data_IF_315682276871
#
_entry.id   IF_315682276871
#
_cell.length_a   1.000
_cell.length_b   1.000
_cell.length_c   1.000
_cell.angle_alpha   90.00
_cell.angle_beta   90.00
_cell.angle_gamma   90.00
#
_symmetry.space_group_name_H-M   'P 1'
#
loop_
_entity.id
_entity.type
_entity.pdbx_description
1 polymer ?
#
# COMPACT_ATOMS: atom_id res chain seq x y z
N UNK A 1 10.01 5.61 -2.74
CA UNK A 1 9.75 5.03 -1.59
C UNK A 1 9.38 3.34 -0.81
N UNK A 2 9.91 3.21 0.10
CA UNK A 2 9.13 1.70 1.03
C UNK A 2 7.90 2.09 1.44
N UNK A 3 6.44 1.63 1.48
CA UNK A 3 5.55 1.71 2.21
C UNK A 3 5.46 0.57 2.44
N UNK A 4 4.35 0.45 4.11
CA UNK A 4 3.99 -0.14 4.62
C UNK A 4 2.73 -1.07 4.34
N UNK A 5 2.68 -2.37 3.85
CA UNK A 5 1.22 -3.18 2.88
C UNK A 5 1.18 -4.04 4.11
N UNK A 6 0.23 -4.30 4.47
CA UNK A 6 -0.82 -5.09 5.33
C UNK A 6 -1.75 -5.67 4.58
N UNK A 7 -2.10 -7.43 4.71
CA UNK A 7 -2.65 -8.33 4.09
C UNK A 7 -3.83 -8.09 5.15
N UNK A 8 -4.86 -8.35 4.63
CA UNK A 8 -6.37 -8.36 5.45
C UNK A 8 -6.53 -9.58 5.90
N UNK A 9 -6.22 -10.43 5.49
CA UNK A 9 -6.69 -11.87 5.30
C UNK A 9 -5.80 -12.85 6.42
N UNK A 10 -4.36 -12.01 6.68
CA UNK A 10 -4.05 -12.62 8.21
C UNK A 10 -3.44 -11.62 9.19
N UNK A 11 -3.60 -10.51 8.40
CA UNK A 11 -2.63 -9.17 9.45
C UNK A 11 -1.51 -8.96 9.44
N UNK A 12 -1.21 -9.89 8.52
CA UNK A 12 0.83 -9.40 8.80
C UNK A 12 1.06 -7.92 7.55
N UNK A 13 1.79 -7.43 8.39
CA UNK A 13 2.15 -6.12 7.83
C UNK A 13 3.80 -6.39 7.15
N UNK A 14 4.10 -5.81 6.05
CA UNK A 14 5.53 -5.98 5.30
C UNK A 14 5.59 -4.92 4.40
N UNK A 15 7.10 -4.31 4.73
CA UNK A 15 7.47 -3.46 3.74
C UNK A 15 7.54 -3.65 2.44
N UNK A 16 7.17 -2.88 1.18
CA UNK A 16 7.33 -2.48 0.17
C UNK A 16 8.23 -1.83 -0.87
N UNK A 17 9.11 -2.13 -1.42
CA UNK A 17 9.06 -0.80 -2.55
C UNK A 17 7.90 -0.28 -3.04
N UNK A 18 7.38 0.64 -3.48
CA UNK A 18 6.21 1.62 -3.84
C UNK A 18 5.81 0.21 -5.27
N UNK A 19 6.59 0.23 -6.12
CA UNK A 19 6.57 -0.55 -7.30
C UNK A 19 5.81 -2.05 -7.13
N UNK A 20 6.53 -2.21 -6.39
CA UNK A 20 6.25 -3.86 -5.55
C UNK A 20 4.78 -3.95 -4.80
N UNK A 21 4.61 -3.01 -4.25
CA UNK A 21 3.15 -2.96 -3.64
C UNK A 21 2.51 -2.25 -4.72
N UNK A 22 2.57 -1.38 -5.56
CA UNK A 22 1.61 -1.32 -6.88
C UNK A 22 1.51 -2.57 -7.30
N UNK A 23 1.99 -3.62 -7.89
CA UNK A 23 2.20 -4.77 -8.71
C UNK A 23 1.22 -5.51 -7.38
N UNK A 24 1.33 -5.43 -6.32
CA UNK A 24 0.97 -6.82 -5.17
C UNK A 24 -0.66 -6.22 -4.84
N UNK A 25 -0.88 -5.32 -5.02
CA UNK A 25 -2.13 -4.62 -4.81
C UNK A 25 -3.10 -4.43 -6.41
N UNK A 26 -2.70 -4.49 -7.51
CA UNK A 26 -3.21 -4.18 -8.35
C UNK A 26 -3.59 -3.16 -8.68
N UNK A 27 -2.74 -1.58 -8.02
CA UNK A 27 -2.75 -0.53 -7.97
C UNK A 27 -1.89 0.18 -8.82
N UNK A 28 -2.25 1.55 -10.08
CA UNK A 28 -1.46 1.73 -10.31
C UNK A 28 -0.23 2.71 -9.40
N UNK A 29 1.13 2.81 -9.05
CA UNK A 29 2.01 3.23 -8.43
C UNK A 29 1.93 4.89 -8.05
N UNK A 30 1.58 5.49 -9.02
CA UNK A 30 0.98 6.83 -8.55
C UNK A 30 -0.22 6.82 -8.30
N UNK A 31 -1.43 6.48 -8.59
CA UNK A 31 -2.69 5.92 -7.57
C UNK A 31 -2.35 6.13 -6.46
N UNK A 32 -1.01 5.16 -6.08
CA UNK A 32 -1.11 4.67 -4.20
C UNK A 32 -0.08 6.10 -3.76
N UNK A 33 0.53 6.37 -4.68
CA UNK A 33 1.14 7.56 -4.07
C UNK A 33 0.68 8.62 -3.49
N UNK A 34 -0.40 9.29 -4.54
CA UNK A 34 -1.51 10.05 -4.13
C UNK A 34 -2.43 9.96 -3.25
N UNK A 35 -2.84 8.76 -3.09
CA UNK A 35 -3.96 8.57 -2.27
C UNK A 35 -3.16 8.75 -0.62
N UNK A 36 -2.01 7.78 -0.74
CA UNK A 36 -1.27 7.89 0.98
C UNK A 36 -0.71 9.65 1.29
N UNK A 37 -0.25 10.31 0.27
CA UNK A 37 -0.18 11.57 0.35
C UNK A 37 -1.60 12.37 0.63
N UNK A 38 -2.72 12.11 0.40
CA UNK A 38 -4.46 12.88 0.52
C UNK A 38 -5.20 11.64 2.02
N UNK A 39 -4.67 10.66 2.25
CA UNK A 39 -5.53 10.23 2.96
C UNK A 39 -4.52 9.09 4.38
N UNK A 40 -3.35 8.99 4.05
CA UNK A 40 -2.36 8.55 4.74
C UNK A 40 -2.66 7.18 4.40
N UNK A 41 -3.55 6.71 3.61
CA UNK A 41 -3.52 5.01 3.34
C UNK A 41 -3.98 4.76 2.12
N UNK A 42 -4.10 3.82 1.31
CA UNK A 42 -4.63 3.13 -0.22
C UNK A 42 -4.88 1.46 0.21
N UNK A 43 -6.64 1.44 0.06
CA UNK A 43 -7.20 0.19 0.14
C UNK A 43 -7.43 -0.32 -1.27
N UNK A 44 -7.07 -1.77 -1.48
CA UNK A 44 -7.68 -2.61 -2.29
C UNK A 44 -8.78 -3.76 -1.68
N UNK A 45 -9.08 -4.79 -2.50
CA UNK A 45 -9.61 -6.29 -2.18
C UNK A 45 -9.04 -6.85 -0.18
N UNK A 46 -7.73 -7.45 -1.05
CA UNK A 46 -6.91 -8.13 -0.15
C UNK A 46 -5.85 -7.02 0.81
N UNK A 47 -5.67 -6.24 0.53
CA UNK A 47 -4.26 -5.34 1.31
C UNK A 47 -4.63 -3.89 1.44
N UNK A 48 -4.01 -3.01 2.37
CA UNK A 48 -3.75 -2.06 2.76
C UNK A 48 -2.30 -1.30 2.33
N UNK A 49 -2.40 -0.73 1.60
CA UNK A 49 -0.67 0.73 1.85
C UNK A 49 -1.47 1.66 2.71
N UNK A 50 -0.37 1.56 4.22
CA UNK A 50 0.18 2.61 4.77
C UNK A 50 1.07 3.30 4.52
N UNK A 51 1.16 4.53 4.71
CA UNK A 51 2.11 5.80 5.64
C UNK A 51 2.84 5.49 6.03
N UNK A 52 4.26 5.22 6.53
CA UNK A 52 4.47 5.23 7.58
C UNK A 52 4.67 6.61 8.43
N UNK A 53 4.68 6.16 10.09
CA UNK A 53 4.45 7.63 10.30
C UNK A 53 5.94 8.45 10.81
#
# INVERSE_FOLDING_TARGET
>A
MHILVRDKRNGVEEWFPLEQAAVLMGIAADEIDCRLEELGECECADYIALQPE
#
